data_IF_834717013312
#
_entry.id   IF_834717013312
#
_cell.length_a   1.000
_cell.length_b   1.000
_cell.length_c   1.000
_cell.angle_alpha   90.00
_cell.angle_beta   90.00
_cell.angle_gamma   90.00
#
_symmetry.space_group_name_H-M   'P 1'
#
loop_
_entity.id
_entity.type
_entity.pdbx_description
1 polymer ?
#
# COMPACT_ATOMS: atom_id res chain seq x y z
N UNK A 1 -7.95 -48.96 -7.43
CA UNK A 1 -7.71 -48.53 -6.20
C UNK A 1 -7.24 -47.08 -5.78
N UNK A 2 -8.34 -46.06 -6.07
CA UNK A 2 -7.92 -44.75 -5.96
C UNK A 2 -7.73 -44.48 -4.26
N UNK A 3 -6.20 -43.88 -4.08
CA UNK A 3 -5.86 -43.26 -2.64
C UNK A 3 -6.87 -42.09 -2.36
N UNK A 4 -8.25 -42.80 -1.67
CA UNK A 4 -8.84 -41.14 -1.21
C UNK A 4 -7.24 -40.49 -0.12
N UNK A 5 -7.26 -39.54 -0.77
CA UNK A 5 -6.39 -38.46 0.09
C UNK A 5 -7.17 -37.22 1.11
N UNK A 6 -7.71 -38.40 2.11
CA UNK A 6 -8.25 -37.71 3.32
C UNK A 6 -7.73 -36.63 3.64
N UNK A 7 -7.80 -35.32 2.77
CA UNK A 7 -6.98 -34.31 3.65
C UNK A 7 -8.05 -33.83 4.42
N UNK A 8 -8.15 -33.84 5.62
CA UNK A 8 -8.83 -33.04 6.52
C UNK A 8 -8.59 -31.67 6.66
N UNK A 9 -10.12 -30.55 6.38
CA UNK A 9 -9.67 -29.04 6.01
C UNK A 9 -8.68 -28.76 6.89
N UNK A 10 -7.53 -28.67 7.17
CA UNK A 10 -6.43 -27.89 7.53
C UNK A 10 -6.46 -26.80 7.10
N UNK A 11 -6.76 -25.85 7.87
CA UNK A 11 -7.04 -24.43 7.62
C UNK A 11 -5.61 -23.98 6.84
N UNK A 12 -5.40 -23.41 5.55
CA UNK A 12 -4.44 -23.07 5.05
C UNK A 12 -4.47 -21.39 5.71
N UNK A 13 -4.98 -21.04 6.52
CA UNK A 13 -5.57 -19.56 6.98
C UNK A 13 -3.57 -19.84 7.96
N UNK A 14 -2.57 -18.25 7.07
CA UNK A 14 -1.86 -17.84 7.57
C UNK A 14 -0.22 -18.93 7.11
N UNK A 15 -0.60 -19.78 6.13
CA UNK A 15 0.09 -20.26 5.26
C UNK A 15 0.04 -19.63 3.83
N UNK A 16 1.57 -20.33 3.38
CA UNK A 16 1.70 -19.93 1.88
C UNK A 16 1.02 -21.02 1.25
N UNK A 17 0.26 -19.99 0.15
CA UNK A 17 -0.73 -21.03 -0.45
C UNK A 17 0.39 -20.54 -1.85
N UNK A 18 0.13 -21.64 -3.11
CA UNK A 18 0.13 -21.30 -4.38
C UNK A 18 -0.94 -21.50 -5.23
N UNK A 19 -0.65 -20.56 -6.44
CA UNK A 19 -1.54 -20.43 -7.41
C UNK A 19 -2.01 -22.20 -8.07
N UNK A 20 -3.25 -22.21 -7.84
CA UNK A 20 -4.26 -23.45 -8.04
C UNK A 20 -4.60 -24.43 -6.53
N UNK A 21 -4.04 -24.03 -5.82
CA UNK A 21 -4.42 -24.94 -4.16
C UNK A 21 -5.61 -24.00 -3.94
N UNK A 22 -6.77 -24.91 -3.84
CA UNK A 22 -8.09 -24.97 -3.43
C UNK A 22 -7.73 -24.15 -2.18
N UNK A 23 -8.67 -23.08 -1.35
CA UNK A 23 -8.44 -22.41 0.20
C UNK A 23 -9.43 -22.38 0.52
N UNK A 24 -10.49 -22.59 0.01
CA UNK A 24 -12.12 -22.90 0.72
C UNK A 24 -12.95 -23.23 -0.25
N UNK A 25 -13.88 -24.61 0.92
CA UNK A 25 -15.10 -25.16 0.17
C UNK A 25 -16.28 -24.55 0.66
N UNK A 26 -17.06 -23.99 -0.71
CA UNK A 26 -18.50 -22.74 -0.25
C UNK A 26 -19.59 -24.66 -0.08
N UNK A 27 -19.55 -25.86 -0.54
CA UNK A 27 -20.14 -26.71 -0.08
C UNK A 27 -20.49 -26.69 1.35
N UNK A 28 -19.36 -26.28 2.39
CA UNK A 28 -19.37 -26.86 3.83
C UNK A 28 -19.74 -25.78 4.46
N UNK A 29 -19.67 -24.07 3.78
CA UNK A 29 -20.55 -22.96 4.52
C UNK A 29 -21.43 -22.31 3.35
N UNK A 30 -22.89 -23.34 3.70
CA UNK A 30 -24.21 -23.25 3.70
C UNK A 30 -24.70 -21.81 3.85
N UNK A 31 -24.30 -20.94 5.00
CA UNK A 31 -25.07 -19.92 5.26
C UNK A 31 -24.37 -18.53 5.97
N UNK A 32 -22.58 -18.32 5.07
CA UNK A 32 -22.21 -17.67 5.66
C UNK A 32 -21.60 -16.44 4.40
N UNK A 33 -22.17 -15.50 4.09
CA UNK A 33 -21.40 -14.60 3.07
C UNK A 33 -20.34 -14.16 3.26
N UNK A 34 -19.54 -14.78 2.27
CA UNK A 34 -17.63 -14.41 2.08
C UNK A 34 -17.57 -13.36 1.39
N UNK A 35 -16.65 -12.37 2.22
CA UNK A 35 -15.90 -11.15 1.19
C UNK A 35 -14.49 -12.18 0.18
N UNK A 36 -14.41 -11.86 -0.59
CA UNK A 36 -13.40 -12.60 -0.91
C UNK A 36 -12.38 -10.78 -1.79
N UNK A 37 -11.24 -11.32 -1.15
CA UNK A 37 -9.99 -10.31 -1.67
C UNK A 37 -9.09 -10.84 -2.30
N UNK A 38 -7.98 -9.90 -2.88
CA UNK A 38 -7.57 -10.47 -4.04
C UNK A 38 -6.66 -11.71 -3.95
N UNK A 39 -6.13 -11.71 -4.83
CA UNK A 39 -5.59 -13.10 -5.11
C UNK A 39 -6.35 -14.69 -5.03
N UNK A 40 -7.78 -14.98 -4.80
CA UNK A 40 -8.77 -15.34 -4.84
C UNK A 40 -9.10 -15.42 -5.93
N UNK A 41 -10.09 -16.67 -6.46
CA UNK A 41 -11.06 -16.28 -7.54
C UNK A 41 -11.81 -17.72 -7.23
N UNK A 42 -13.16 -17.43 -7.05
CA UNK A 42 -14.36 -18.49 -7.26
C UNK A 42 -14.81 -18.58 -8.51
N UNK A 43 -14.77 -20.41 -8.66
CA UNK A 43 -15.08 -21.16 -9.54
C UNK A 43 -16.14 -21.89 -9.06
N UNK A 44 -17.79 -22.28 -9.13
CA UNK A 44 -18.59 -23.05 -8.84
C UNK A 44 -18.84 -22.59 -7.01
N UNK A 45 -18.21 -23.72 -6.16
CA UNK A 45 -18.36 -24.18 -4.91
C UNK A 45 -16.67 -23.94 -4.27
N UNK A 46 -16.22 -24.00 -5.42
CA UNK A 46 -14.18 -23.95 -4.81
C UNK A 46 -14.08 -22.77 -4.82
N UNK A 47 -13.04 -22.08 -4.11
CA UNK A 47 -12.39 -20.99 -4.31
C UNK A 47 -11.44 -21.36 -4.10
N UNK A 48 -10.68 -20.93 -5.18
CA UNK A 48 -8.64 -21.49 -5.62
C UNK A 48 -8.13 -19.68 -5.42
N UNK A 49 -6.65 -19.98 -4.93
CA UNK A 49 -5.72 -18.58 -4.91
C UNK A 49 -5.22 -19.11 -6.18
N UNK A 50 -5.32 -17.66 -6.98
CA UNK A 50 -4.68 -17.24 -7.88
C UNK A 50 -3.28 -16.91 -8.40
N UNK A 51 -2.89 -16.66 -7.01
CA UNK A 51 -1.58 -15.58 -6.89
C UNK A 51 -0.48 -16.83 -5.44
N UNK A 52 0.56 -16.96 -5.48
CA UNK A 52 1.58 -17.18 -4.70
C UNK A 52 1.44 -16.35 -3.63
N UNK A 53 1.27 -16.44 -1.97
CA UNK A 53 1.47 -15.24 -1.13
C UNK A 53 1.07 -16.18 0.21
N UNK A 54 0.81 -15.43 1.33
CA UNK A 54 0.42 -15.73 2.59
C UNK A 54 -0.88 -15.82 2.77
N UNK A 55 -1.86 -16.77 2.85
CA UNK A 55 -3.75 -16.77 2.61
C UNK A 55 -4.01 -16.39 4.03
N UNK A 56 -4.74 -14.83 4.04
CA UNK A 56 -4.54 -14.26 5.42
C UNK A 56 -6.01 -14.12 5.54
N UNK A 57 -6.85 -14.19 6.67
CA UNK A 57 -8.23 -13.52 7.14
C UNK A 57 -8.36 -13.02 7.93
N UNK A 58 -9.54 -11.78 7.65
CA UNK A 58 -9.94 -11.00 8.82
C UNK A 58 -11.85 -11.34 8.91
N UNK A 59 -11.86 -11.24 10.29
CA UNK A 59 -13.27 -11.50 10.86
C UNK A 59 -14.25 -10.25 10.33
N UNK A 60 -15.51 -10.28 9.80
CA UNK A 60 -16.12 -11.21 9.82
C UNK A 60 -15.96 -12.41 9.18
N UNK A 61 -15.48 -12.22 7.88
CA UNK A 61 -15.51 -13.88 6.80
C UNK A 61 -15.07 -12.83 5.59
N UNK A 62 -13.48 -12.36 5.84
CA UNK A 62 -13.29 -11.55 4.97
C UNK A 62 -11.46 -12.72 4.78
N UNK A 63 -11.59 -12.92 3.50
CA UNK A 63 -10.34 -13.72 2.72
C UNK A 63 -9.17 -12.76 1.48
N UNK A 64 -8.14 -13.36 1.86
CA UNK A 64 -7.08 -12.85 0.72
C UNK A 64 -5.89 -13.26 0.57
N UNK A 65 -5.17 -13.67 -0.21
CA UNK A 65 -3.83 -13.71 -0.51
C UNK A 65 -3.39 -12.57 -0.49
N UNK A 66 -2.31 -12.26 0.56
CA UNK A 66 -1.50 -11.33 0.38
C UNK A 66 0.04 -11.78 0.10
N UNK A 67 0.07 -11.39 -1.47
CA UNK A 67 1.47 -11.15 -2.10
C UNK A 67 2.46 -9.72 -2.29
N UNK A 68 3.80 -10.37 -2.27
CA UNK A 68 4.52 -8.70 -2.59
C UNK A 68 4.78 -8.89 -3.88
N UNK A 69 4.42 -7.64 -4.54
CA UNK A 69 5.00 -7.04 -5.94
C UNK A 69 5.57 -5.71 -6.18
N UNK A 70 5.96 -5.95 -7.08
CA UNK A 70 6.82 -4.50 -7.50
C UNK A 70 6.03 -3.28 -8.34
N UNK A 71 4.37 -3.88 -8.96
CA UNK A 71 3.40 -3.15 -10.32
C UNK A 71 2.53 -2.92 -9.02
N UNK A 72 1.91 -2.00 -8.86
CA UNK A 72 0.99 -1.48 -8.40
C UNK A 72 -0.39 -1.94 -8.94
N UNK A 73 -1.15 -2.25 -8.44
CA UNK A 73 -2.71 -1.96 -8.59
C UNK A 73 -3.41 -1.66 -7.69
N UNK A 74 -4.36 -0.37 -8.67
CA UNK A 74 -5.25 -0.04 -7.22
C UNK A 74 -6.58 0.10 -7.18
N UNK A 75 -6.51 0.05 -6.02
CA UNK A 75 -7.77 -0.46 -4.80
C UNK A 75 -8.28 0.56 -4.35
N UNK A 76 -9.60 1.04 -4.54
CA UNK A 76 -10.76 2.09 -3.66
C UNK A 76 -10.31 1.92 -2.14
N UNK A 77 -9.92 3.12 -1.57
CA UNK A 77 -9.38 3.47 -0.36
C UNK A 77 -7.71 3.60 -0.60
N UNK A 78 -7.00 3.07 -1.28
CA UNK A 78 -5.75 3.10 -0.79
C UNK A 78 -4.74 4.35 -0.98
N UNK A 79 -4.16 4.52 0.00
CA UNK A 79 -3.59 5.78 0.14
C UNK A 79 -2.00 5.78 -0.80
N UNK A 80 -2.17 6.61 -1.63
CA UNK A 80 -0.75 6.75 -2.92
C UNK A 80 0.14 7.80 -2.98
N UNK A 81 1.31 7.96 -3.26
CA UNK A 81 1.64 9.18 -3.78
C UNK A 81 2.26 8.99 -4.99
N UNK A 82 1.46 10.20 -4.97
CA UNK A 82 1.02 10.90 -6.80
C UNK A 82 2.43 11.52 -7.62
N UNK A 83 2.90 11.16 -8.20
CA UNK A 83 3.10 12.41 -9.26
C UNK A 83 2.32 13.14 -10.55
N UNK A 84 2.40 14.40 -10.29
CA UNK A 84 1.24 15.38 -11.50
C UNK A 84 2.11 15.34 -12.64
N UNK A 85 2.11 14.50 -13.79
CA UNK A 85 2.19 14.41 -14.87
C UNK A 85 1.52 16.12 -16.17
N UNK A 86 0.32 16.10 -15.89
CA UNK A 86 -0.34 17.36 -17.12
C UNK A 86 -1.25 17.83 -15.65
N UNK A 87 -1.64 19.00 -16.77
CA UNK A 87 -2.97 19.51 -15.83
C UNK A 87 -3.93 19.76 -17.21
N UNK A 88 -5.14 19.50 -17.72
CA UNK A 88 -5.97 19.47 -18.70
C UNK A 88 -7.15 19.42 -18.56
N UNK A 89 -8.74 20.45 -19.12
CA UNK A 89 -9.38 20.58 -18.61
C UNK A 89 -10.48 20.45 -17.08
N UNK A 90 -9.82 21.19 -16.23
CA UNK A 90 -10.01 21.15 -14.72
C UNK A 90 -9.23 20.04 -14.23
N UNK A 91 -9.10 18.75 -14.94
CA UNK A 91 -8.01 17.66 -14.30
C UNK A 91 -6.94 17.61 -14.24
N UNK A 92 -6.28 17.03 -12.89
CA UNK A 92 -4.89 16.40 -12.85
C UNK A 92 -4.88 14.89 -13.54
N UNK A 93 -3.82 14.74 -14.60
CA UNK A 93 -3.16 13.60 -14.96
C UNK A 93 -1.72 13.01 -13.85
N UNK A 94 -1.80 12.04 -12.93
CA UNK A 94 -1.01 11.69 -11.86
C UNK A 94 -0.60 10.35 -12.17
N UNK A 95 0.92 10.06 -12.07
CA UNK A 95 1.39 9.17 -12.00
C UNK A 95 1.08 8.25 -11.01
N UNK A 96 0.47 7.30 -10.49
CA UNK A 96 0.76 6.36 -9.25
C UNK A 96 1.31 5.20 -9.02
N UNK A 97 2.40 5.03 -10.17
CA UNK A 97 2.62 3.83 -10.45
C UNK A 97 1.72 2.54 -10.48
N UNK A 98 0.94 2.90 -11.00
CA UNK A 98 -0.21 1.63 -11.40
C UNK A 98 0.14 1.12 -13.00
N UNK A 99 -1.01 0.45 -13.61
CA UNK A 99 -1.03 0.60 -15.19
C UNK A 99 -1.07 1.59 -16.06
N UNK A 100 -2.18 2.39 -15.60
CA UNK A 100 -2.95 3.37 -16.20
C UNK A 100 -2.71 5.12 -15.41
N UNK A 101 -2.80 6.08 -15.99
CA UNK A 101 -2.46 7.32 -15.11
C UNK A 101 -3.81 7.52 -14.65
N UNK A 102 -3.84 8.21 -13.24
CA UNK A 102 -4.96 8.31 -12.14
C UNK A 102 -4.94 9.73 -12.85
N UNK A 103 -6.75 9.68 -12.87
CA UNK A 103 -7.24 11.34 -12.96
C UNK A 103 -8.06 11.75 -11.80
N UNK A 104 -6.94 12.76 -11.12
CA UNK A 104 -7.67 13.81 -10.04
C UNK A 104 -8.18 15.02 -10.55
N UNK A 105 -9.68 14.88 -10.39
CA UNK A 105 -10.26 16.43 -10.62
C UNK A 105 -9.98 17.02 -9.94
N UNK A 106 -9.99 18.43 -10.28
CA UNK A 106 -9.39 19.86 -9.59
C UNK A 106 -10.34 20.26 -8.41
N UNK A 107 -11.80 19.86 -8.65
CA UNK A 107 -12.44 19.73 -7.64
C UNK A 107 -12.07 18.79 -6.44
N UNK A 108 -11.44 17.83 -6.34
CA UNK A 108 -10.98 16.82 -5.17
C UNK A 108 -10.01 17.15 -4.34
N UNK A 109 -10.55 18.88 -3.64
CA UNK A 109 -9.47 19.21 -2.45
C UNK A 109 -10.09 19.97 -1.84
N UNK A 110 -9.98 19.87 -0.60
CA UNK A 110 -10.82 20.94 0.38
C UNK A 110 -11.09 22.41 0.18
N UNK A 111 -12.20 22.78 0.17
CA UNK A 111 -12.06 24.36 -0.35
C UNK A 111 -12.05 24.76 -1.91
N UNK A 112 -11.78 23.79 -2.74
CA UNK A 112 -11.70 24.03 -4.03
C UNK A 112 -13.21 24.04 -4.90
N UNK A 113 -13.43 25.23 -5.53
CA UNK A 113 -14.44 25.59 -6.11
C UNK A 113 -14.16 25.90 -7.96
N UNK A 114 -15.32 26.00 -8.58
CA UNK A 114 -14.92 26.60 -9.94
C UNK A 114 -14.07 27.50 -10.55
N UNK A 115 -14.20 28.53 -9.08
CA UNK A 115 -13.82 30.34 -9.02
C UNK A 115 -12.27 29.68 -8.82
N UNK A 116 -12.13 28.99 -7.81
CA UNK A 116 -10.53 28.56 -7.50
C UNK A 116 -9.90 27.07 -7.09
N UNK A 117 -9.60 26.68 -8.34
CA UNK A 117 -9.31 25.79 -8.39
C UNK A 117 -7.70 25.46 -7.70
N UNK A 118 -7.52 24.46 -7.20
CA UNK A 118 -5.80 24.93 -6.68
C UNK A 118 -4.93 24.35 -7.99
N UNK A 119 -3.67 24.62 -7.94
CA UNK A 119 -2.82 24.46 -9.68
C UNK A 119 -1.94 23.84 -9.25
N UNK A 120 -1.13 22.89 -9.22
CA UNK A 120 -0.32 22.34 -8.93
C UNK A 120 0.84 22.06 -11.08
N UNK A 121 2.41 22.39 -10.27
CA UNK A 121 3.08 22.48 -11.46
C UNK A 121 3.22 20.69 -11.51
N UNK A 122 3.61 20.19 -13.22
CA UNK A 122 4.23 19.12 -13.13
C UNK A 122 5.21 18.54 -12.61
N UNK A 123 5.59 17.66 -12.35
CA UNK A 123 6.26 16.72 -11.33
C UNK A 123 6.29 17.09 -9.54
N UNK A 124 4.99 17.88 -9.24
CA UNK A 124 4.49 17.83 -7.87
C UNK A 124 4.11 16.52 -7.30
N UNK A 125 4.55 16.22 -5.84
CA UNK A 125 4.41 15.15 -5.46
C UNK A 125 2.80 15.29 -4.01
N UNK A 126 1.83 14.54 -4.49
CA UNK A 126 1.06 14.53 -3.87
C UNK A 126 0.63 13.13 -2.90
N UNK A 127 0.33 13.18 -1.87
CA UNK A 127 -0.12 12.44 -1.06
C UNK A 127 -2.06 12.04 -1.25
N UNK A 128 -2.27 11.43 -1.73
CA UNK A 128 -3.63 11.40 -2.49
C UNK A 128 -3.98 9.73 -2.08
N UNK A 129 -6.07 10.12 -2.14
CA UNK A 129 -6.56 8.39 -2.29
C UNK A 129 -7.28 8.10 -3.27
N UNK A 130 -7.50 6.89 -3.30
CA UNK A 130 -7.66 6.26 -4.76
C UNK A 130 -9.67 6.39 -4.22
N UNK A 131 -10.06 6.57 -5.37
CA UNK A 131 -11.76 7.05 -5.12
C UNK A 131 -12.42 6.02 -5.75
N UNK A 132 -12.31 5.71 -6.46
CA UNK A 132 -12.71 4.88 -7.60
C UNK A 132 -12.31 4.30 -8.75
N UNK A 133 -12.08 2.84 -8.81
CA UNK A 133 -10.99 2.01 -9.61
C UNK A 133 -12.33 1.05 -10.37
N UNK A 134 -12.50 1.12 -11.36
CA UNK A 134 -13.20 0.72 -12.57
C UNK A 134 -12.35 -0.34 -13.60
N UNK A 135 -12.64 -1.64 -14.22
CA UNK A 135 -11.95 -2.08 -15.01
C UNK A 135 -12.01 -1.91 -15.99
N UNK A 136 -10.86 -1.29 -17.14
CA UNK A 136 -10.58 -0.63 -18.15
C UNK A 136 -11.03 0.50 -18.48
N UNK A 137 -10.94 1.64 -16.80
CA UNK A 137 -11.13 3.26 -16.88
C UNK A 137 -9.83 3.62 -16.06
N UNK A 138 -9.14 4.79 -16.30
CA UNK A 138 -8.35 5.44 -15.33
C UNK A 138 -8.71 5.41 -13.91
N UNK A 139 -8.09 5.26 -12.56
CA UNK A 139 -8.22 5.05 -11.52
C UNK A 139 -8.81 6.45 -10.95
N UNK A 140 -9.61 7.08 -10.15
CA UNK A 140 -9.85 8.18 -9.70
C UNK A 140 -8.99 8.47 -8.54
N UNK A 141 -8.84 9.51 -8.14
CA UNK A 141 -8.26 10.03 -7.05
C UNK A 141 -8.75 11.25 -6.15
N UNK A 142 -9.17 11.58 -4.84
CA UNK A 142 -8.99 12.42 -4.35
C UNK A 142 -7.68 13.26 -3.18
N UNK A 143 -7.52 14.55 -2.95
CA UNK A 143 -6.83 15.23 -2.37
C UNK A 143 -7.61 15.23 -0.73
N UNK A 144 -8.87 15.11 -0.62
CA UNK A 144 -9.79 14.67 1.08
C UNK A 144 -10.14 13.03 1.28
N UNK A 145 -10.34 13.14 2.68
CA UNK A 145 -10.99 11.74 3.54
C UNK A 145 -12.14 11.84 2.66
N UNK A 146 -13.29 11.10 3.74
CA UNK A 146 -14.36 10.82 2.84
C UNK A 146 -15.18 11.65 3.12
N UNK A 147 -14.95 12.31 4.45
CA UNK A 147 -15.48 13.46 5.08
C UNK A 147 -15.42 14.65 4.63
N UNK A 148 -14.89 14.43 3.43
CA UNK A 148 -14.05 15.91 2.55
C UNK A 148 -13.46 16.63 2.60
N UNK A 149 -11.99 16.71 4.22
CA UNK A 149 -11.06 17.01 4.93
C UNK A 149 -9.72 16.85 4.12
N UNK A 150 -9.03 17.83 3.80
CA UNK A 150 -7.58 17.50 3.48
C UNK A 150 -6.75 17.24 4.62
N UNK A 151 -7.06 16.25 6.05
CA UNK A 151 -6.38 16.41 6.84
C UNK A 151 -5.10 15.79 7.19
N UNK A 152 -5.02 14.69 5.95
CA UNK A 152 -3.18 14.01 5.49
C UNK A 152 -3.01 14.10 4.26
N UNK A 153 -3.99 14.55 3.44
CA UNK A 153 -3.97 14.62 1.80
C UNK A 153 -3.53 16.18 1.26
N UNK A 154 -2.58 16.02 0.28
CA UNK A 154 -1.86 17.01 -0.48
C UNK A 154 -0.88 17.50 -0.57
N UNK A 155 0.21 18.34 -1.26
CA UNK A 155 0.88 18.54 -2.14
C UNK A 155 2.24 18.29 -0.48
N UNK A 156 3.26 17.01 -1.14
CA UNK A 156 4.16 17.20 -0.07
C UNK A 156 5.71 18.06 -0.60
N UNK A 157 5.93 18.99 -0.05
CA UNK A 157 6.89 19.66 -0.58
C UNK A 157 8.12 19.07 0.21
N UNK A 158 9.29 19.33 -0.48
CA UNK A 158 10.73 18.92 -0.34
C UNK A 158 11.04 17.46 0.33
N UNK A 159 11.82 16.95 0.87
CA UNK A 159 12.16 15.74 1.14
C UNK A 159 12.93 15.01 0.08
N UNK A 160 12.58 13.89 0.42
CA UNK A 160 13.13 12.65 -0.68
C UNK A 160 11.81 11.71 -1.07
N UNK A 161 11.92 11.47 -1.74
CA UNK A 161 10.68 10.08 -2.73
C UNK A 161 11.73 9.25 -3.02
N UNK A 162 11.47 7.81 -2.59
CA UNK A 162 11.89 6.72 -3.04
C UNK A 162 10.94 5.43 -3.48
N UNK A 163 11.21 3.96 -4.43
CA UNK A 163 10.21 3.62 -4.61
C UNK A 163 10.91 2.06 -3.71
N UNK A 164 9.30 1.30 -2.97
CA UNK A 164 9.67 0.35 -2.30
C UNK A 164 8.91 -1.30 -3.03
N UNK A 165 9.06 -2.14 -2.88
CA UNK A 165 7.86 -3.07 -2.81
C UNK A 165 6.50 -2.87 -2.18
N UNK A 166 5.06 -2.97 -2.88
CA UNK A 166 3.98 -2.74 -2.15
C UNK A 166 4.01 -3.86 -1.00
N UNK A 167 4.83 -5.09 -0.73
CA UNK A 167 4.74 -5.71 0.57
C UNK A 167 5.44 -4.96 2.02
N UNK A 168 6.72 -3.91 1.34
CA UNK A 168 7.52 -3.30 2.65
C UNK A 168 6.32 -1.94 2.90
N UNK A 169 5.37 -1.07 1.61
CA UNK A 169 4.99 -0.27 2.04
C UNK A 169 3.74 -0.87 2.82
N UNK A 170 2.46 -2.06 2.96
CA UNK A 170 1.80 -2.17 3.63
C UNK A 170 3.08 -2.75 5.23
N UNK A 171 4.07 -3.19 5.01
CA UNK A 171 5.07 -3.80 6.33
C UNK A 171 4.73 -2.27 7.43
N UNK A 172 5.25 -1.08 6.32
CA UNK A 172 5.67 0.36 6.71
C UNK A 172 4.02 0.91 7.63
N UNK A 173 3.14 0.35 7.01
CA UNK A 173 1.81 1.00 7.26
C UNK A 173 1.18 0.00 8.40
N UNK A 174 1.83 -0.92 8.88
CA UNK A 174 1.49 -2.26 9.60
C UNK A 174 1.05 -1.47 11.13
N UNK A 175 -0.14 -2.21 11.86
CA UNK A 175 -0.23 -2.04 13.31
C UNK A 175 0.01 -3.57 13.92
N UNK A 176 0.99 -3.54 14.98
CA UNK A 176 1.40 -2.46 15.61
C UNK A 176 2.87 -1.87 14.46
N UNK A 177 3.37 -0.82 15.10
CA UNK A 177 4.23 0.05 14.48
C UNK A 177 5.32 -0.40 13.47
N UNK A 178 5.93 -0.80 12.92
CA UNK A 178 7.29 -1.16 11.90
C UNK A 178 8.27 -1.25 12.47
N UNK A 179 9.15 -2.02 13.27
CA UNK A 179 10.27 -2.40 14.39
C UNK A 179 11.24 -1.03 13.29
N UNK A 180 11.32 -1.06 12.07
CA UNK A 180 12.22 0.18 11.79
C UNK A 180 11.94 1.51 12.01
N UNK A 181 10.90 1.87 11.96
CA UNK A 181 10.23 3.44 11.92
C UNK A 181 10.51 3.48 13.43
N UNK A 182 9.99 2.12 14.54
CA UNK A 182 10.02 2.50 15.71
C UNK A 182 11.37 2.74 16.60
N UNK A 183 12.29 2.31 15.75
CA UNK A 183 13.45 2.41 16.28
C UNK A 183 14.60 3.57 15.80
N UNK A 184 13.83 3.90 14.87
CA UNK A 184 14.43 5.30 13.76
C UNK A 184 13.82 6.57 15.19
N UNK A 185 12.65 6.42 14.92
CA UNK A 185 12.15 8.07 15.89
C UNK A 185 12.35 7.90 16.87
N UNK A 186 12.96 6.93 17.79
CA UNK A 186 13.58 7.32 19.03
C UNK A 186 15.00 7.88 19.08
N UNK A 187 15.40 8.34 18.06
CA UNK A 187 16.42 9.31 17.92
C UNK A 187 16.52 10.21 16.87
N UNK A 188 15.68 9.95 15.72
CA UNK A 188 15.00 11.13 15.03
C UNK A 188 14.26 11.32 14.72
N UNK A 189 14.51 12.71 14.49
CA UNK A 189 12.99 13.99 14.29
C UNK A 189 12.44 13.37 12.66
N UNK A 190 11.78 13.02 12.22
CA UNK A 190 11.47 13.37 10.63
C UNK A 190 9.73 13.01 10.49
N UNK A 191 9.19 13.17 9.11
CA UNK A 191 8.28 12.99 8.50
C UNK A 191 8.42 12.44 7.83
N UNK A 192 7.50 11.29 7.58
CA UNK A 192 6.73 10.57 6.43
C UNK A 192 5.76 10.31 5.84
N UNK A 193 5.66 10.02 4.05
CA UNK A 193 4.37 9.34 3.86
C UNK A 193 4.64 8.25 3.13
N UNK A 194 3.90 6.99 3.34
CA UNK A 194 3.90 6.01 2.88
C UNK A 194 2.89 5.94 1.87
N UNK A 195 2.84 5.49 0.55
CA UNK A 195 2.09 5.16 -0.41
C UNK A 195 1.70 3.43 -0.73
N UNK A 196 0.69 3.05 -0.44
CA UNK A 196 0.45 1.36 -0.66
C UNK A 196 0.62 0.85 -2.23
N UNK A 197 1.39 1.84 -3.09
CA UNK A 197 1.78 1.91 -4.40
C UNK A 197 3.55 1.57 -4.56
N UNK A 198 3.87 1.35 -3.50
CA UNK A 198 5.49 0.82 -3.42
C UNK A 198 6.32 2.46 -3.64
N UNK A 199 5.59 3.35 -3.08
CA UNK A 199 6.64 5.17 -3.52
C UNK A 199 6.52 5.07 -1.39
N UNK A 200 7.06 5.93 -0.99
CA UNK A 200 7.80 6.35 0.55
C UNK A 200 7.90 7.68 0.07
N UNK A 201 7.44 8.50 0.84
CA UNK A 201 8.48 10.20 1.01
C UNK A 201 8.88 10.51 2.59
N UNK A 202 10.18 10.66 2.09
CA UNK A 202 10.75 10.90 4.03
C UNK A 202 11.18 12.31 3.72
N UNK A 203 10.82 13.28 5.13
CA UNK A 203 11.69 14.66 5.34
C UNK A 203 11.65 15.12 6.63
N UNK A 204 13.17 15.15 6.50
CA UNK A 204 13.84 15.74 8.11
C UNK A 204 14.50 16.97 7.72
N UNK A 205 14.71 17.59 9.08
CA UNK A 205 15.80 18.67 8.87
C UNK A 205 17.49 19.18 8.72
N UNK A 206 17.90 17.47 8.32
CA UNK A 206 19.51 17.46 7.83
C UNK A 206 18.97 16.14 7.09
N UNK A 207 19.75 16.60 5.66
CA UNK A 207 19.49 15.37 4.40
C UNK A 207 20.45 14.55 5.14
N UNK A 208 21.39 14.32 5.88
CA UNK A 208 22.28 13.09 6.73
C UNK A 208 21.11 12.33 7.00
N UNK A 209 20.11 12.81 7.98
CA UNK A 209 19.22 12.21 8.65
C UNK A 209 18.11 11.45 7.61
N UNK A 210 17.53 12.25 6.48
CA UNK A 210 16.67 11.67 5.28
C UNK A 210 17.59 10.39 4.63
N UNK A 211 18.87 10.32 4.37
CA UNK A 211 19.41 9.43 3.84
C UNK A 211 19.30 8.42 4.66
N UNK A 212 19.61 8.54 6.09
CA UNK A 212 20.06 7.14 6.47
C UNK A 212 18.33 6.83 7.26
N UNK A 213 17.20 7.34 7.19
CA UNK A 213 15.91 6.76 6.86
C UNK A 213 15.63 6.55 5.62
N UNK A 214 16.05 6.69 4.67
CA UNK A 214 15.41 5.91 3.23
C UNK A 214 16.32 4.74 3.37
N UNK A 215 17.70 5.24 3.39
CA UNK A 215 18.64 3.39 3.52
C UNK A 215 18.16 2.33 4.58
N UNK A 216 17.46 2.79 5.86
CA UNK A 216 16.93 1.44 6.68
C UNK A 216 15.84 1.60 6.13
N UNK A 217 14.69 2.26 5.61
CA UNK A 217 13.74 1.56 5.17
C UNK A 217 14.04 0.73 3.95
N UNK A 218 14.59 1.09 3.06
CA UNK A 218 15.04 0.41 2.00
C UNK A 218 15.77 -1.21 2.26
N UNK A 219 16.52 -1.37 3.22
CA UNK A 219 17.24 -2.55 3.26
C UNK A 219 16.20 -3.16 4.09
N UNK A 220 15.31 -2.50 5.20
CA UNK A 220 14.54 -3.79 5.89
C UNK A 220 13.73 -4.68 5.63
N UNK A 221 13.07 -4.57 4.30
CA UNK A 221 12.32 -5.99 3.46
C UNK A 221 12.80 -7.10 3.86
N UNK A 222 14.19 -7.34 3.98
CA UNK A 222 14.37 -8.89 4.11
C UNK A 222 14.67 -9.07 5.27
N UNK A 223 14.62 -8.24 6.16
CA UNK A 223 15.17 -8.20 7.39
C UNK A 223 14.40 -8.76 8.67
N UNK A 224 14.39 -9.38 9.67
CA UNK A 224 13.69 -9.53 10.89
C UNK A 224 13.45 -8.49 11.55
N UNK A 225 12.66 -8.56 12.25
CA UNK A 225 12.75 -7.11 13.86
C UNK A 225 13.48 -7.15 14.44
N UNK A 226 14.03 -7.98 14.70
CA UNK A 226 15.75 -7.67 15.35
C UNK A 226 16.50 -7.76 14.92
N UNK A 227 16.83 -7.68 13.38
CA UNK A 227 17.96 -7.49 12.51
C UNK A 227 17.25 -6.03 12.35
N UNK A 228 16.73 -5.74 11.69
CA UNK A 228 16.01 -4.45 11.38
C UNK A 228 16.54 -3.62 12.55
N UNK A 229 16.37 -3.21 14.03
CA UNK A 229 16.76 -2.54 15.37
C UNK A 229 18.49 -2.50 15.28
N UNK A 230 18.86 -3.77 15.37
CA UNK A 230 20.42 -3.84 14.71
C UNK A 230 21.30 -3.06 13.96
N UNK A 231 20.29 -3.09 12.54
CA UNK A 231 20.33 -2.68 11.65
C UNK A 231 20.65 -0.90 11.96
N UNK A 232 19.38 -0.40 12.28
CA UNK A 232 19.30 0.44 12.33
C UNK A 232 20.29 1.78 13.95
N UNK A 233 20.39 0.71 14.88
CA UNK A 233 22.11 1.26 15.75
C UNK A 233 22.73 1.63 14.67
N UNK A 234 23.26 0.41 14.01
CA UNK A 234 24.48 0.49 13.47
C UNK A 234 24.41 1.91 12.44
N UNK A 235 23.34 1.97 12.07
CA UNK A 235 23.24 3.09 10.70
C UNK A 235 23.15 4.54 11.80
N UNK A 236 22.92 4.73 12.75
CA UNK A 236 22.44 5.91 13.96
C UNK A 236 23.97 6.03 14.76
N UNK A 237 24.49 5.28 14.91
CA UNK A 237 26.13 5.76 15.16
C UNK A 237 26.73 6.17 14.32
N UNK A 238 26.88 5.97 12.94
CA UNK A 238 27.55 6.64 11.84
C UNK A 238 27.01 7.84 11.90
N UNK A 239 25.78 8.58 12.53
CA UNK A 239 25.60 10.17 12.45
C UNK A 239 26.36 11.18 13.49
N UNK A 240 26.36 10.25 14.74
CA UNK A 240 27.36 10.65 16.03
C UNK A 240 28.62 10.72 15.71
N UNK A 241 29.01 10.44 14.94
CA UNK A 241 30.70 10.36 14.10
C UNK A 241 30.26 11.47 13.53
#
# INVERSE_FOLDING_TARGET
>A
MNAQVAVSPTSLIDQIVVPGDVVLDLSNMTNQTIKLGSGLRQESDAISAMRAGKFSYSKPNKYWVESSHKRYIPRTEDHVLGIVVDYKADNFWVDIKGPQLALLPGLAFEGATRRSIPKFEACTLLYLRVVKTNIGMNPELSGTDASGKASVFGPLKDGFMFETSTGLSRMLLSSPTCPVLEALGKKLSFEIATGLNGRVWVNAAAPRSVIIVANAIMNSETLSATQQRIMVEKLLAKISD
#
